data_IF_626559941937
#
_entry.id   IF_626559941937
#
_cell.length_a   1.000
_cell.length_b   1.000
_cell.length_c   1.000
_cell.angle_alpha   90.00
_cell.angle_beta   90.00
_cell.angle_gamma   90.00
#
_symmetry.space_group_name_H-M   'P 1'
#
loop_
_entity.id
_entity.type
_entity.pdbx_description
1 polymer ?
#
# COMPACT_ATOMS: atom_id res chain seq x y z
N UNK A 1 3.44 23.28 -12.50
CA UNK A 1 4.40 23.86 -13.36
C UNK A 1 5.65 24.61 -12.49
N UNK A 2 6.82 24.50 -12.71
CA UNK A 2 7.83 25.49 -12.29
C UNK A 2 8.65 26.53 -13.45
N UNK A 3 8.68 28.19 -12.81
CA UNK A 3 8.86 28.78 -13.32
C UNK A 3 10.44 29.74 -12.48
N UNK A 4 11.26 30.60 -12.80
CA UNK A 4 12.05 31.34 -12.12
C UNK A 4 13.14 30.68 -11.62
N UNK A 5 14.56 31.60 -11.74
CA UNK A 5 15.85 30.64 -11.54
C UNK A 5 16.23 29.56 -10.39
N UNK A 6 15.18 29.44 -9.90
CA UNK A 6 14.90 28.33 -8.77
C UNK A 6 14.21 27.60 -8.46
N UNK A 7 13.15 27.73 -9.32
CA UNK A 7 12.00 26.54 -9.67
C UNK A 7 11.07 27.31 -8.77
N UNK A 8 10.75 28.45 -8.36
CA UNK A 8 9.97 29.09 -7.27
C UNK A 8 8.86 29.56 -7.73
N UNK A 9 8.52 29.90 -8.88
CA UNK A 9 6.90 30.42 -9.30
C UNK A 9 6.37 28.46 -9.38
N UNK A 10 5.30 28.39 -8.97
CA UNK A 10 4.33 27.27 -9.43
C UNK A 10 3.44 28.01 -10.33
N UNK A 11 3.40 26.99 -11.72
CA UNK A 11 2.24 27.82 -12.59
C UNK A 11 0.92 27.29 -11.67
N UNK A 12 -0.31 28.31 -11.68
CA UNK A 12 -1.73 27.94 -10.91
C UNK A 12 -2.16 27.25 -12.37
N UNK A 13 -3.22 26.41 -11.81
CA UNK A 13 -3.69 25.13 -12.41
C UNK A 13 -5.32 26.14 -12.19
N UNK A 14 -5.75 26.00 -13.18
CA UNK A 14 -7.29 26.12 -13.99
C UNK A 14 -8.11 25.91 -12.87
N UNK A 15 -8.61 26.32 -11.87
CA UNK A 15 -10.10 25.92 -11.21
C UNK A 15 -11.10 24.99 -11.60
N UNK A 16 -10.93 24.97 -13.22
CA UNK A 16 -12.20 24.36 -14.38
C UNK A 16 -11.39 22.90 -14.48
N UNK A 17 -9.65 22.87 -14.40
CA UNK A 17 -9.16 21.60 -14.46
C UNK A 17 -9.10 20.90 -13.28
N UNK A 18 -9.28 21.49 -11.96
CA UNK A 18 -9.60 20.62 -10.95
C UNK A 18 -10.78 20.16 -10.63
N UNK A 19 -11.10 18.99 -10.53
CA UNK A 19 -12.54 18.49 -10.26
C UNK A 19 -12.67 19.49 -8.62
N UNK A 20 -14.10 19.27 -8.63
CA UNK A 20 -14.59 20.07 -7.78
C UNK A 20 -14.40 21.21 -7.53
N UNK A 21 -13.58 22.02 -8.06
CA UNK A 21 -13.32 23.17 -8.02
C UNK A 21 -12.05 23.92 -6.61
N UNK A 22 -11.57 22.37 -6.13
CA UNK A 22 -10.75 22.83 -4.77
C UNK A 22 -9.21 22.68 -5.85
N UNK A 23 -8.16 23.45 -4.91
CA UNK A 23 -6.83 23.00 -5.39
C UNK A 23 -6.24 21.84 -4.61
N UNK A 24 -5.43 20.89 -5.19
CA UNK A 24 -5.49 19.51 -5.27
C UNK A 24 -3.52 19.60 -5.05
N UNK A 25 -3.31 19.08 -3.45
CA UNK A 25 -1.80 18.67 -2.86
C UNK A 25 -1.46 17.65 -2.93
N UNK A 26 -0.22 17.09 -3.87
CA UNK A 26 0.32 15.61 -3.46
C UNK A 26 1.17 15.45 -2.49
N UNK A 27 1.20 14.50 -1.76
CA UNK A 27 1.66 14.15 -0.29
C UNK A 27 2.30 12.63 -0.62
N UNK A 28 3.74 12.69 -1.17
CA UNK A 28 3.98 11.51 -0.97
C UNK A 28 4.41 10.61 0.14
N UNK A 29 4.27 9.30 0.70
CA UNK A 29 4.27 8.95 1.67
C UNK A 29 4.96 8.06 1.24
N UNK A 30 6.40 7.25 2.17
CA UNK A 30 7.22 6.24 2.45
C UNK A 30 7.78 6.22 3.51
N UNK A 31 8.92 4.80 3.30
CA UNK A 31 9.17 4.44 4.68
C UNK A 31 10.73 4.11 4.30
N UNK A 32 11.71 4.31 5.08
CA UNK A 32 13.33 3.62 4.24
C UNK A 32 14.13 3.68 5.61
N UNK A 33 14.77 2.86 5.68
CA UNK A 33 15.88 2.20 7.07
C UNK A 33 17.32 2.64 6.70
N UNK A 34 18.07 3.11 7.76
CA UNK A 34 19.43 3.60 7.43
C UNK A 34 19.93 2.77 8.30
N UNK A 35 21.02 2.00 8.31
CA UNK A 35 22.14 1.88 9.49
C UNK A 35 22.97 2.43 9.81
N UNK A 36 23.56 2.62 11.07
CA UNK A 36 23.90 3.45 11.99
C UNK A 36 25.48 3.41 11.51
N UNK A 37 26.28 2.40 11.06
CA UNK A 37 27.53 2.14 10.33
C UNK A 37 27.15 2.13 8.71
N UNK A 38 26.17 2.60 7.76
CA UNK A 38 25.75 2.70 6.21
C UNK A 38 27.39 3.34 6.03
N UNK A 39 27.52 2.64 5.11
CA UNK A 39 28.92 2.85 4.38
C UNK A 39 28.71 3.50 2.50
N UNK A 40 29.44 3.75 1.79
CA UNK A 40 29.46 3.86 0.59
C UNK A 40 29.98 2.24 -0.32
N UNK A 41 29.04 1.81 -0.98
CA UNK A 41 29.40 0.28 -1.53
C UNK A 41 30.72 0.13 -2.05
N UNK A 42 31.46 1.43 -2.71
CA UNK A 42 32.52 1.30 -3.46
C UNK A 42 33.32 2.62 -2.76
N UNK A 43 34.82 1.91 -2.77
CA UNK A 43 36.04 2.71 -2.29
C UNK A 43 36.90 2.97 -2.87
N UNK A 44 37.87 4.37 -3.06
CA UNK A 44 38.96 4.76 -3.94
C UNK A 44 39.94 4.52 -2.91
N UNK A 45 41.04 3.07 -3.21
CA UNK A 45 42.34 2.86 -1.97
C UNK A 45 43.54 3.30 -2.85
N UNK A 46 44.15 3.89 -2.68
CA UNK A 46 45.96 3.85 -2.69
C UNK A 46 46.23 2.73 -3.05
N UNK A 47 47.01 2.10 -4.53
CA UNK A 47 47.83 0.82 -4.39
C UNK A 47 48.81 0.85 -3.02
N UNK A 48 48.63 -0.93 -2.88
CA UNK A 48 48.80 -1.88 -2.51
C UNK A 48 48.01 -1.43 -0.53
N UNK A 49 46.75 -0.41 -0.45
CA UNK A 49 45.91 -0.45 0.82
C UNK A 49 45.22 -1.10 0.56
N UNK A 50 44.63 -1.59 1.60
CA UNK A 50 43.19 -2.55 2.06
C UNK A 50 42.35 -1.85 2.90
N UNK A 51 41.01 -1.75 2.71
CA UNK A 51 39.56 -1.31 4.12
C UNK A 51 39.42 -2.41 4.17
N UNK A 52 39.64 -3.03 5.66
CA UNK A 52 38.33 -4.47 6.43
C UNK A 52 37.30 -2.94 6.81
N UNK A 53 36.27 -3.58 6.61
CA UNK A 53 35.11 -2.78 7.11
C UNK A 53 34.23 -4.32 7.67
N UNK A 54 33.82 -3.39 9.23
CA UNK A 54 33.09 -4.38 10.03
C UNK A 54 32.17 -4.83 9.56
N UNK A 55 31.67 -6.06 9.61
CA UNK A 55 30.29 -6.87 9.37
C UNK A 55 29.30 -6.47 10.21
N UNK A 56 29.53 -5.72 11.38
CA UNK A 56 28.09 -5.32 11.81
C UNK A 56 27.49 -3.64 11.39
N UNK A 57 26.90 -3.31 10.81
CA UNK A 57 25.82 -2.11 9.87
C UNK A 57 25.59 -1.45 11.15
N UNK A 58 25.30 -2.02 12.61
CA UNK A 58 25.30 -0.90 13.74
C UNK A 58 23.83 -1.17 13.91
N UNK A 59 22.86 -0.46 14.45
CA UNK A 59 21.76 -0.34 14.89
C UNK A 59 20.77 0.65 13.78
N UNK A 60 19.54 -0.27 13.69
CA UNK A 60 18.71 0.44 12.39
C UNK A 60 17.94 1.83 13.02
N UNK A 61 18.13 2.53 12.00
CA UNK A 61 17.31 3.61 12.40
C UNK A 61 15.93 3.46 10.90
N UNK A 62 14.83 4.21 11.34
CA UNK A 62 13.75 3.63 10.33
C UNK A 62 13.01 5.15 10.66
N UNK A 63 12.36 5.51 8.89
CA UNK A 63 11.95 6.44 9.07
C UNK A 63 10.69 6.14 8.20
N UNK A 64 9.65 7.09 8.53
CA UNK A 64 8.20 6.89 7.56
C UNK A 64 8.11 8.74 7.75
N UNK A 65 7.99 9.46 6.47
CA UNK A 65 7.88 10.38 6.18
C UNK A 65 6.79 10.56 5.01
N UNK A 66 6.53 12.14 5.08
CA UNK A 66 5.76 12.66 3.83
C UNK A 66 6.35 13.85 3.21
N UNK A 67 6.81 13.60 1.73
CA UNK A 67 7.45 14.33 1.09
C UNK A 67 6.22 15.82 -0.02
N UNK A 68 6.17 16.37 -0.31
CA UNK A 68 5.12 17.57 -1.15
C UNK A 68 6.32 18.53 -1.87
N UNK A 69 5.30 19.04 -3.00
CA UNK A 69 6.20 19.96 -4.07
C UNK A 69 6.46 21.24 -2.84
N UNK A 70 5.36 21.94 -2.61
CA UNK A 70 5.38 22.98 -1.64
C UNK A 70 6.58 23.69 -0.81
N UNK A 71 6.51 22.28 0.12
CA UNK A 71 7.30 22.79 1.53
C UNK A 71 8.48 21.94 1.77
N UNK A 72 8.56 20.59 0.60
CA UNK A 72 9.45 19.46 0.58
C UNK A 72 9.07 19.04 1.26
N UNK A 73 8.91 19.00 2.83
CA UNK A 73 8.94 18.08 3.82
C UNK A 73 7.46 18.72 4.36
N UNK A 74 6.79 17.65 5.15
CA UNK A 74 5.71 17.93 5.64
C UNK A 74 5.63 18.28 6.91
N UNK A 75 5.86 19.46 7.38
CA UNK A 75 6.45 19.95 8.52
C UNK A 75 6.08 21.67 9.13
N UNK A 76 5.34 22.14 9.53
CA UNK A 76 5.40 23.12 10.51
C UNK A 76 6.77 23.67 10.67
N UNK A 77 6.89 24.83 10.72
CA UNK A 77 7.59 26.00 11.37
C UNK A 77 6.93 26.35 12.96
N UNK A 78 8.14 27.03 13.86
CA UNK A 78 7.63 26.89 15.22
C UNK A 78 6.78 28.29 15.57
N UNK A 79 6.64 29.44 14.52
CA UNK A 79 5.77 30.25 14.86
C UNK A 79 4.34 29.47 13.73
N UNK A 80 4.27 28.85 12.69
CA UNK A 80 3.10 28.27 12.32
C UNK A 80 2.03 27.70 13.30
N UNK A 81 3.40 26.98 14.02
CA UNK A 81 2.71 25.77 15.55
C UNK A 81 2.06 26.85 16.57
N UNK A 82 2.81 27.77 16.96
CA UNK A 82 2.54 28.65 18.26
C UNK A 82 0.78 29.05 17.78
N UNK A 83 0.82 29.71 16.61
CA UNK A 83 -0.46 30.40 15.76
C UNK A 83 -1.49 29.34 15.51
N UNK A 84 -1.03 28.02 15.06
CA UNK A 84 -2.07 27.27 15.20
C UNK A 84 -2.57 26.98 16.45
N UNK A 85 -1.82 26.81 17.42
CA UNK A 85 -2.13 25.98 19.18
C UNK A 85 -3.09 27.38 19.43
N UNK A 86 -2.43 28.71 19.45
CA UNK A 86 -3.09 29.93 19.94
C UNK A 86 -5.12 30.17 19.45
N UNK A 87 -4.73 30.14 17.64
CA UNK A 87 -6.05 30.73 17.07
C UNK A 87 -7.29 29.39 17.23
N UNK A 88 -6.87 28.06 17.22
CA UNK A 88 -7.67 27.33 16.51
C UNK A 88 -7.98 25.88 17.71
N UNK A 89 -7.38 26.00 19.17
CA UNK A 89 -7.10 25.44 20.01
C UNK A 89 -6.50 23.77 19.69
N UNK A 90 -5.71 23.71 18.58
CA UNK A 90 -5.58 21.91 18.07
C UNK A 90 -4.30 22.03 19.09
N UNK A 91 -4.24 21.02 19.62
CA UNK A 91 -3.58 19.95 20.12
C UNK A 91 -2.71 19.09 19.63
N UNK A 92 -1.04 19.36 18.50
CA UNK A 92 -0.51 18.69 18.19
C UNK A 92 0.33 18.15 18.16
N UNK A 93 0.33 16.23 18.76
CA UNK A 93 1.22 15.55 19.03
C UNK A 93 2.40 16.28 18.73
N UNK A 94 2.81 16.92 17.46
CA UNK A 94 4.03 17.08 16.86
C UNK A 94 3.94 18.24 15.77
N UNK A 95 4.84 19.20 15.95
CA UNK A 95 5.30 20.18 14.31
C UNK A 95 5.62 19.19 13.02
N UNK A 96 6.01 18.28 13.35
CA UNK A 96 6.83 17.25 12.60
C UNK A 96 5.57 16.30 11.84
N UNK A 97 5.41 15.76 10.57
CA UNK A 97 4.59 14.80 9.88
C UNK A 97 5.31 13.46 10.36
N UNK A 98 6.38 13.41 10.40
CA UNK A 98 7.67 11.84 9.88
C UNK A 98 7.67 11.59 11.11
N UNK A 99 7.81 10.31 11.55
CA UNK A 99 8.37 9.72 12.43
C UNK A 99 9.69 8.56 12.50
N UNK A 100 10.09 8.72 13.75
CA UNK A 100 11.47 7.94 13.67
C UNK A 100 11.65 7.04 14.66
N UNK A 101 11.77 5.30 14.31
CA UNK A 101 11.48 4.32 15.61
C UNK A 101 13.62 3.95 15.16
N UNK A 102 13.52 3.58 16.63
CA UNK A 102 15.04 2.49 16.47
C UNK A 102 14.52 1.39 16.97
N UNK A 103 14.40 0.24 16.03
CA UNK A 103 13.95 -1.14 16.36
C UNK A 103 15.21 -1.83 16.93
N UNK A 104 14.82 -2.66 17.69
CA UNK A 104 15.47 -3.71 18.16
C UNK A 104 15.27 -4.63 19.72
N UNK A 105 15.33 -4.95 20.38
CA UNK A 105 15.35 -5.84 21.72
C UNK A 105 15.13 -4.96 22.48
N UNK A 106 15.42 -3.94 22.66
CA UNK A 106 15.83 -2.90 23.92
C UNK A 106 15.11 -1.54 22.92
N UNK A 107 14.94 -1.47 22.05
CA UNK A 107 14.41 -0.38 21.28
C UNK A 107 12.88 -0.12 20.98
N UNK A 108 12.67 0.35 19.75
CA UNK A 108 11.29 0.73 19.17
C UNK A 108 10.51 -0.82 19.12
N UNK A 109 9.25 -0.90 18.76
CA UNK A 109 8.18 -1.62 18.04
C UNK A 109 8.58 -1.53 16.95
N UNK A 110 8.97 -2.46 16.06
CA UNK A 110 8.94 -2.71 14.08
C UNK A 110 7.59 -1.98 14.13
N UNK A 111 7.74 -1.49 12.77
CA UNK A 111 6.82 -0.17 12.06
C UNK A 111 5.50 -1.31 11.83
N UNK A 112 4.39 -0.78 12.14
CA UNK A 112 2.98 -1.47 11.54
C UNK A 112 1.79 -0.84 10.99
N UNK A 113 1.01 -1.14 10.71
CA UNK A 113 0.01 -0.49 10.29
C UNK A 113 -0.95 0.59 11.05
N UNK A 114 -0.80 0.28 12.44
CA UNK A 114 -1.55 0.83 13.57
C UNK A 114 -0.78 2.44 13.15
N UNK A 115 0.28 2.22 13.59
CA UNK A 115 1.29 3.37 13.67
C UNK A 115 1.80 4.65 12.92
N UNK A 116 1.58 3.71 11.29
CA UNK A 116 1.11 4.24 10.15
C UNK A 116 -0.35 5.34 10.45
N UNK A 117 -1.37 4.51 10.43
CA UNK A 117 -2.70 5.49 10.52
C UNK A 117 -2.78 6.14 11.64
N UNK A 118 -2.07 5.96 12.79
CA UNK A 118 -2.06 7.28 13.90
C UNK A 118 -0.96 8.40 13.44
N UNK A 119 -0.23 8.19 12.92
CA UNK A 119 1.05 9.09 12.08
C UNK A 119 0.06 9.82 11.07
N UNK A 120 -0.81 9.37 10.32
CA UNK A 120 -1.89 10.11 9.26
C UNK A 120 -2.97 10.80 9.79
N UNK A 121 -3.47 10.04 11.04
CA UNK A 121 -4.31 10.86 11.59
C UNK A 121 -4.26 11.92 12.57
N UNK A 122 -3.11 11.84 13.25
CA UNK A 122 -3.11 12.87 14.27
C UNK A 122 -1.73 13.77 13.97
N UNK A 123 -0.59 13.46 13.15
CA UNK A 123 0.39 14.35 12.48
C UNK A 123 0.49 14.83 11.37
N UNK A 124 0.08 13.88 10.00
CA UNK A 124 0.18 14.52 8.92
C UNK A 124 -0.97 15.01 8.37
N UNK A 125 -2.50 14.62 8.68
CA UNK A 125 -3.68 15.33 8.24
C UNK A 125 -3.81 16.36 9.22
N UNK A 126 -3.41 16.89 10.41
CA UNK A 126 -3.58 18.07 11.19
C UNK A 126 -2.65 18.98 10.53
N UNK A 127 -1.30 18.45 10.30
CA UNK A 127 -0.13 19.59 9.83
C UNK A 127 -0.54 19.94 8.85
N UNK A 128 -0.80 19.27 7.84
CA UNK A 128 -1.82 19.48 5.99
C UNK A 128 -2.83 20.25 6.25
N UNK A 129 -3.97 20.35 6.83
CA UNK A 129 -4.99 21.34 7.11
C UNK A 129 -4.27 22.56 7.41
N UNK A 130 -3.11 22.55 8.32
CA UNK A 130 -2.78 24.04 8.56
C UNK A 130 -1.80 24.75 7.60
N UNK A 131 -0.97 24.24 6.53
CA UNK A 131 -0.50 24.30 5.81
C UNK A 131 -0.99 24.96 4.74
N UNK A 132 -2.04 24.17 3.99
CA UNK A 132 -2.72 24.36 3.24
C UNK A 132 -4.55 24.30 3.42
N UNK A 133 -4.65 25.18 4.20
CA UNK A 133 -6.22 25.53 4.72
C UNK A 133 -7.73 25.06 3.61
N UNK A 134 -7.63 25.32 1.97
CA UNK A 134 -8.65 25.44 1.35
C UNK A 134 -8.23 24.87 0.24
N UNK A 135 -7.31 23.59 0.14
CA UNK A 135 -6.67 22.38 -0.36
C UNK A 135 -7.00 21.29 -0.38
N UNK A 136 -7.42 20.43 -1.06
CA UNK A 136 -7.45 19.02 -0.74
C UNK A 136 -6.10 18.42 -0.92
N UNK A 137 -6.05 17.61 0.28
CA UNK A 137 -4.64 16.58 0.11
C UNK A 137 -4.58 15.66 -0.82
N UNK A 138 -3.79 14.94 -1.26
CA UNK A 138 -4.00 13.76 -2.07
C UNK A 138 -2.76 13.04 -2.05
N UNK A 139 -3.16 12.05 -1.01
CA UNK A 139 -1.69 11.35 0.24
C UNK A 139 -1.64 10.09 -0.95
N UNK A 140 -0.29 10.03 -1.50
CA UNK A 140 0.12 9.00 -2.42
C UNK A 140 1.20 8.12 -1.63
N UNK A 141 0.40 6.93 -1.49
CA UNK A 141 1.33 5.52 -0.65
C UNK A 141 1.73 4.35 -2.66
N UNK A 142 2.98 3.82 -1.76
CA UNK A 142 3.26 2.98 -2.40
C UNK A 142 2.39 1.53 -1.59
N UNK A 143 2.34 1.15 -2.72
CA UNK A 143 1.53 -0.86 -3.26
C UNK A 143 2.18 -1.52 -2.41
N UNK A 144 2.37 -1.34 -0.52
CA UNK A 144 2.76 -2.19 0.09
C UNK A 144 1.63 -3.28 0.57
N UNK A 145 2.40 -4.24 0.97
CA UNK A 145 1.04 -5.15 1.63
C UNK A 145 0.32 -4.35 3.03
N UNK A 146 1.37 -3.80 4.01
CA UNK A 146 1.05 -3.14 5.03
C UNK A 146 -0.24 -1.89 4.68
N UNK A 147 -0.02 -0.59 3.35
CA UNK A 147 -0.96 0.00 2.75
C UNK A 147 -2.22 -0.10 2.72
N UNK A 148 -2.32 -1.83 1.91
CA UNK A 148 -3.71 -2.34 1.54
C UNK A 148 -4.29 -2.69 2.72
N UNK A 149 -3.75 -2.97 3.97
CA UNK A 149 -4.60 -3.45 5.12
C UNK A 149 -5.50 -2.98 5.33
N UNK A 150 -6.62 -3.77 5.83
CA UNK A 150 -8.30 -3.35 5.74
C UNK A 150 -8.26 -3.26 7.35
N UNK A 151 -9.38 -2.46 7.74
CA UNK A 151 -9.14 -2.87 9.25
C UNK A 151 -10.01 -3.93 9.88
N UNK A 152 -9.37 -3.68 11.15
CA UNK A 152 -9.74 -5.85 11.83
C UNK A 152 -11.08 -5.83 11.89
N UNK A 153 -12.25 -4.53 12.11
CA UNK A 153 -14.19 -4.81 11.51
C UNK A 153 -14.21 -4.63 10.34
N UNK A 154 -13.12 -4.32 9.58
CA UNK A 154 -13.65 -4.44 8.49
C UNK A 154 -14.37 -5.44 7.76
N UNK A 155 -15.44 -5.36 6.70
CA UNK A 155 -16.46 -6.48 6.41
C UNK A 155 -15.85 -7.20 5.14
N UNK A 156 -15.18 -8.37 5.66
CA UNK A 156 -14.28 -9.65 4.94
C UNK A 156 -15.18 -10.67 5.40
N UNK A 157 -15.66 -11.39 3.85
CA UNK A 157 -16.51 -12.46 3.98
C UNK A 157 -15.14 -13.14 4.39
N UNK A 158 -14.08 -13.75 4.48
CA UNK A 158 -13.02 -14.70 4.60
C UNK A 158 -13.15 -14.65 5.60
N UNK A 159 -12.87 -14.03 6.48
CA UNK A 159 -12.84 -13.56 8.17
C UNK A 159 -14.24 -13.99 9.10
N UNK A 160 -15.01 -14.80 8.34
CA UNK A 160 -16.11 -15.02 8.88
C UNK A 160 -16.97 -16.43 8.56
N UNK A 161 -17.38 -17.08 9.83
CA UNK A 161 -17.64 -18.35 9.62
C UNK A 161 -19.14 -18.99 8.52
N UNK A 162 -19.97 -19.49 8.71
CA UNK A 162 -20.43 -19.95 7.97
C UNK A 162 -22.32 -19.97 9.17
N UNK A 163 -21.30 -20.45 10.64
CA UNK A 163 -22.30 -20.34 11.44
C UNK A 163 -21.81 -19.04 12.16
N UNK A 164 -22.71 -18.42 13.15
CA UNK A 164 -22.67 -17.46 14.16
C UNK A 164 -21.35 -18.00 15.34
N UNK A 165 -20.53 -17.25 15.70
CA UNK A 165 -19.34 -17.59 17.02
C UNK A 165 -18.04 -18.29 16.39
N UNK A 166 -17.20 -19.20 17.30
CA UNK A 166 -16.27 -19.55 16.86
C UNK A 166 -15.23 -18.56 16.53
N UNK A 167 -14.17 -19.12 16.06
CA UNK A 167 -12.77 -18.00 16.21
C UNK A 167 -13.11 -17.46 14.33
N UNK A 168 -14.02 -16.32 14.43
CA UNK A 168 -14.09 -15.26 13.69
C UNK A 168 -14.14 -13.72 13.63
N UNK A 169 -13.71 -13.00 12.65
CA UNK A 169 -13.91 -11.56 13.22
C UNK A 169 -14.90 -10.72 13.38
N UNK A 170 -15.22 -9.81 14.35
CA UNK A 170 -16.16 -9.27 14.68
C UNK A 170 -16.13 -7.94 14.09
N UNK A 171 -16.83 -8.04 12.96
CA UNK A 171 -16.99 -6.79 11.70
C UNK A 171 -18.08 -5.18 11.93
N UNK A 172 -17.68 -4.63 11.70
CA UNK A 172 -18.54 -3.66 11.63
C UNK A 172 -19.65 -3.43 10.97
N UNK A 173 -20.83 -2.82 11.99
CA UNK A 173 -22.40 -2.78 11.39
C UNK A 173 -22.07 -1.66 10.24
N UNK A 174 -23.09 -2.57 9.11
CA UNK A 174 -23.68 -1.97 8.26
C UNK A 174 -25.05 -1.62 7.81
N UNK A 175 -25.51 -1.39 6.50
CA UNK A 175 -26.74 -1.07 6.32
C UNK A 175 -26.95 -2.48 5.09
N UNK A 176 -28.17 -2.75 4.77
CA UNK A 176 -28.61 -3.29 3.74
C UNK A 176 -28.58 -2.75 2.27
N UNK A 177 -27.96 -3.27 1.44
CA UNK A 177 -27.80 -3.12 0.07
C UNK A 177 -29.28 -2.63 -0.63
N UNK A 178 -29.10 -1.78 -1.20
CA UNK A 178 -30.03 -0.95 -2.19
C UNK A 178 -29.96 -1.47 -4.00
N UNK A 179 -28.84 -1.57 -3.89
CA UNK A 179 -28.63 -2.06 -5.80
C UNK A 179 -28.29 -3.70 -5.79
N UNK A 180 -28.56 -4.88 -4.95
CA UNK A 180 -29.26 -5.68 -5.33
C UNK A 180 -30.85 -5.91 -5.72
N UNK A 181 -31.40 -6.08 -6.85
CA UNK A 181 -32.71 -6.22 -6.84
C UNK A 181 -33.27 -7.63 -6.72
N UNK A 182 -32.34 -8.22 -6.05
CA UNK A 182 -32.65 -10.06 -5.49
C UNK A 182 -33.64 -9.12 -3.46
N UNK A 183 -32.91 -8.77 -3.66
CA UNK A 183 -32.69 -8.45 -2.05
C UNK A 183 -34.54 -7.79 -2.18
N UNK A 184 -35.57 -8.22 -0.79
CA UNK A 184 -36.70 -7.44 -0.86
C UNK A 184 -36.52 -5.87 -0.31
N UNK A 185 -37.36 -5.24 -1.54
CA UNK A 185 -37.40 -3.08 -1.10
C UNK A 185 -37.58 -3.34 0.27
N UNK A 186 -38.55 -3.93 1.06
CA UNK A 186 -38.89 -3.16 2.54
C UNK A 186 -37.42 -3.55 3.40
N UNK A 187 -36.39 -4.30 3.01
CA UNK A 187 -35.31 -4.59 3.76
C UNK A 187 -34.12 -3.69 3.28
N UNK A 188 -34.09 -3.31 1.78
CA UNK A 188 -33.30 -2.29 1.81
C UNK A 188 -32.85 -0.72 2.94
N UNK A 189 -31.60 -0.89 2.82
CA UNK A 189 -31.40 0.55 3.45
C UNK A 189 -31.83 -0.01 5.38
N UNK A 190 -32.01 -0.70 5.79
CA UNK A 190 -32.42 -0.88 7.10
C UNK A 190 -30.71 -1.36 7.81
N UNK A 191 -30.65 -1.12 9.15
CA UNK A 191 -29.30 -1.39 10.06
C UNK A 191 -29.29 -2.78 9.82
N UNK A 192 -28.03 -3.09 9.59
CA UNK A 192 -27.39 -4.29 9.23
C UNK A 192 -26.19 -4.48 10.59
N UNK A 193 -26.78 -5.15 11.71
CA UNK A 193 -25.90 -5.24 13.18
C UNK A 193 -25.31 -6.75 12.39
N UNK A 194 -23.94 -6.78 12.40
CA UNK A 194 -22.71 -8.04 12.18
C UNK A 194 -22.33 -8.51 13.42
N UNK A 195 -22.91 -8.08 14.97
CA UNK A 195 -22.96 -9.14 16.31
C UNK A 195 -24.42 -9.08 16.55
N UNK A 196 -25.12 -10.69 17.07
CA UNK A 196 -26.20 -10.12 18.11
C UNK A 196 -26.22 -9.59 19.00
N UNK A 197 -27.37 -9.40 19.63
CA UNK A 197 -28.12 -8.32 20.70
C UNK A 197 -27.31 -9.34 21.77
N UNK A 198 -27.01 -8.74 23.15
CA UNK A 198 -26.67 -9.58 23.99
C UNK A 198 -28.42 -10.52 24.43
N UNK A 199 -29.34 -9.96 24.31
CA UNK A 199 -30.88 -10.56 24.79
C UNK A 199 -31.32 -11.88 23.55
N UNK A 200 -30.03 -11.69 22.42
CA UNK A 200 -30.64 -13.30 21.34
C UNK A 200 -30.88 -13.77 21.91
N UNK A 201 -31.43 -15.26 21.99
CA UNK A 201 -31.99 -16.23 22.86
C UNK A 201 -30.88 -17.79 22.51
N UNK A 202 -29.70 -17.78 21.26
CA UNK A 202 -29.02 -18.66 21.19
C UNK A 202 -27.47 -17.97 21.39
N UNK A 203 -27.12 -16.98 20.97
CA UNK A 203 -25.82 -16.77 20.62
C UNK A 203 -26.06 -15.17 20.99
N UNK A 204 -26.13 -15.01 22.23
CA UNK A 204 -25.96 -13.50 22.40
C UNK A 204 -24.43 -12.73 22.45
N UNK A 205 -24.36 -11.66 22.11
CA UNK A 205 -22.84 -11.02 21.56
C UNK A 205 -22.23 -11.63 20.66
N UNK A 206 -22.18 -12.63 20.30
CA UNK A 206 -21.59 -13.01 19.27
C UNK A 206 -21.63 -12.77 17.60
N UNK A 207 -20.83 -13.02 17.23
CA UNK A 207 -20.29 -12.43 15.67
C UNK A 207 -21.54 -12.93 14.94
N UNK A 208 -21.97 -12.35 14.08
CA UNK A 208 -22.75 -13.73 12.98
C UNK A 208 -22.17 -13.76 12.22
N UNK A 209 -22.59 -15.18 11.19
CA UNK A 209 -21.95 -15.81 10.49
C UNK A 209 -22.73 -15.21 9.43
N UNK A 210 -21.80 -15.80 7.96
CA UNK A 210 -22.54 -15.78 6.69
C UNK A 210 -24.23 -15.83 6.61
N UNK A 211 -24.23 -17.05 6.96
CA UNK A 211 -26.10 -17.72 7.11
C UNK A 211 -27.03 -16.43 7.32
N UNK A 212 -26.77 -16.11 8.98
CA UNK A 212 -27.54 -14.93 9.52
C UNK A 212 -27.74 -14.07 8.64
N UNK A 213 -26.13 -13.12 8.03
CA UNK A 213 -25.99 -11.69 7.26
C UNK A 213 -26.75 -12.21 6.01
N UNK A 214 -27.13 -12.95 5.23
CA UNK A 214 -27.57 -13.53 3.78
C UNK A 214 -29.24 -14.02 4.10
N UNK A 215 -29.61 -14.56 5.08
CA UNK A 215 -30.99 -14.41 5.91
C UNK A 215 -31.91 -13.07 6.16
N UNK A 216 -31.33 -12.19 7.12
CA UNK A 216 -31.57 -11.05 6.91
C UNK A 216 -31.37 -9.98 5.54
N UNK A 217 -30.87 -10.53 4.74
CA UNK A 217 -31.07 -9.76 3.18
C UNK A 217 -31.91 -10.79 2.60
N UNK A 218 -32.61 -11.41 2.68
CA UNK A 218 -33.81 -12.75 2.00
C UNK A 218 -32.77 -12.82 0.85
N UNK A 219 -31.40 -12.71 0.86
CA UNK A 219 -30.60 -13.70 -0.28
C UNK A 219 -30.63 -15.44 0.33
N UNK A 220 -30.41 -15.79 1.17
CA UNK A 220 -30.57 -17.25 1.51
C UNK A 220 -31.08 -18.07 1.12
N UNK A 221 -32.74 -17.20 1.23
CA UNK A 221 -33.62 -18.27 0.54
C UNK A 221 -33.73 -18.04 -0.97
N UNK A 222 -33.29 -16.85 -1.40
CA UNK A 222 -33.38 -16.89 -2.80
C UNK A 222 -32.34 -17.72 -3.41
N UNK A 223 -30.60 -17.62 -3.19
CA UNK A 223 -30.16 -18.71 -3.34
C UNK A 223 -29.97 -19.85 -2.95
N UNK A 224 -30.75 -20.41 -2.20
CA UNK A 224 -30.86 -21.50 -1.89
C UNK A 224 -31.90 -22.22 -2.71
N UNK A 225 -33.36 -22.15 -3.62
CA UNK A 225 -34.09 -21.82 -4.82
C UNK A 225 -33.47 -21.94 -5.89
N UNK A 226 -32.59 -21.11 -5.86
CA UNK A 226 -32.01 -21.31 -7.18
C UNK A 226 -30.87 -22.03 -7.58
N UNK A 227 -30.56 -22.86 -6.45
CA UNK A 227 -29.09 -23.90 -6.57
C UNK A 227 -30.23 -24.56 -6.48
N UNK A 228 -31.53 -25.13 -6.26
CA UNK A 228 -32.28 -26.59 -6.68
C UNK A 228 -31.72 -27.45 -5.78
N UNK A 229 -31.34 -28.95 -6.46
CA UNK A 229 -30.59 -30.05 -5.33
C UNK A 229 -29.13 -29.34 -4.50
N UNK A 230 -28.70 -28.61 -6.14
CA UNK A 230 -27.10 -28.28 -5.20
C UNK A 230 -27.04 -27.82 -3.47
N UNK A 231 -26.75 -28.08 -2.64
CA UNK A 231 -26.34 -27.82 -1.45
C UNK A 231 -24.92 -26.73 -1.71
N UNK A 232 -25.09 -25.34 -1.48
CA UNK A 232 -24.16 -24.53 -1.66
C UNK A 232 -23.64 -24.82 -0.60
N UNK A 233 -21.79 -24.82 -0.21
CA UNK A 233 -21.08 -24.88 0.59
C UNK A 233 -20.23 -22.45 0.82
N UNK A 234 -19.91 -22.72 1.92
CA UNK A 234 -19.29 -21.87 2.03
C UNK A 234 -18.29 -21.61 1.62
N UNK A 235 -17.68 -22.14 0.95
CA UNK A 235 -16.59 -22.01 -0.16
C UNK A 235 -16.21 -22.83 -1.23
N UNK A 236 -16.50 -23.08 -2.60
CA UNK A 236 -16.25 -23.75 -3.00
C UNK A 236 -14.91 -24.28 -3.78
N UNK A 237 -14.46 -25.75 -4.19
CA UNK A 237 -12.91 -25.41 -4.66
C UNK A 237 -12.42 -24.67 -5.37
N UNK A 238 -12.73 -24.20 -6.01
CA UNK A 238 -12.60 -23.60 -7.20
C UNK A 238 -12.07 -21.62 -6.06
N UNK A 239 -12.99 -21.31 -5.77
CA UNK A 239 -12.35 -20.40 -4.77
C UNK A 239 -11.55 -20.54 -4.19
N UNK A 240 -11.45 -21.76 -2.99
CA UNK A 240 -10.28 -22.33 -2.79
C UNK A 240 -9.01 -21.82 -2.94
N UNK A 241 -9.08 -22.96 -3.93
CA UNK A 241 -7.60 -23.06 -5.06
C UNK A 241 -7.45 -21.58 -5.49
N UNK A 242 -8.35 -20.68 -5.81
CA UNK A 242 -8.01 -19.58 -6.59
C UNK A 242 -6.96 -18.76 -5.28
N UNK A 243 -7.92 -18.79 -4.23
CA UNK A 243 -7.40 -18.40 -2.86
C UNK A 243 -5.66 -18.80 -2.63
N UNK A 244 -5.27 -19.77 -2.92
CA UNK A 244 -4.31 -20.57 -2.72
C UNK A 244 -3.18 -19.87 -3.59
N UNK A 245 -3.96 -19.88 -4.90
CA UNK A 245 -2.65 -19.62 -5.76
C UNK A 245 -2.27 -18.05 -5.95
N UNK A 246 -3.40 -16.94 -5.03
CA UNK A 246 -3.15 -16.04 -4.63
C UNK A 246 -2.19 -15.57 -3.46
N UNK A 247 -2.39 -16.71 -2.35
CA UNK A 247 -1.39 -16.54 -1.56
C UNK A 247 0.06 -17.18 -2.06
N UNK A 248 0.03 -18.02 -2.60
CA UNK A 248 1.32 -18.70 -2.77
C UNK A 248 1.78 -17.61 -3.80
N UNK A 249 1.27 -16.65 -4.95
CA UNK A 249 1.82 -15.54 -5.75
C UNK A 249 2.46 -14.88 -4.89
N UNK A 250 1.72 -14.22 -3.61
CA UNK A 250 2.11 -13.58 -2.76
C UNK A 250 3.37 -13.95 -1.99
N UNK A 251 3.20 -14.91 -1.06
CA UNK A 251 4.56 -15.27 -0.43
C UNK A 251 5.39 -15.44 -2.03
N UNK A 252 5.63 -15.80 -2.66
CA UNK A 252 6.67 -15.91 -3.82
C UNK A 252 7.28 -14.14 -3.83
N UNK A 253 6.13 -13.41 -4.23
CA UNK A 253 6.29 -12.18 -4.12
C UNK A 253 7.46 -11.63 -3.37
N UNK A 254 6.80 -12.19 -1.99
CA UNK A 254 8.12 -11.59 -0.67
C UNK A 254 9.26 -12.72 -0.75
N UNK A 255 9.54 -13.65 -1.06
CA UNK A 255 10.44 -14.43 -0.82
C UNK A 255 11.63 -13.94 -2.04
N UNK A 256 11.09 -13.50 -3.06
CA UNK A 256 11.57 -12.84 -4.78
C UNK A 256 12.35 -11.42 -3.87
N UNK A 257 11.46 -10.69 -3.31
CA UNK A 257 11.78 -9.15 -2.83
C UNK A 257 13.07 -9.89 -1.45
N UNK A 258 12.96 -10.70 -0.76
CA UNK A 258 14.07 -10.53 0.38
C UNK A 258 15.08 -11.52 -0.57
N UNK A 259 15.35 -12.32 -1.18
CA UNK A 259 15.74 -12.72 -2.26
C UNK A 259 17.04 -11.81 -3.27
N UNK A 260 16.47 -10.68 -4.04
CA UNK A 260 16.83 -9.46 -4.21
C UNK A 260 17.81 -8.47 -3.64
N UNK A 261 16.82 -8.24 -2.37
CA UNK A 261 17.81 -7.41 -1.05
C UNK A 261 19.23 -8.11 -0.29
N UNK A 262 18.88 -9.26 -1.05
CA UNK A 262 20.65 -10.47 -0.27
C UNK A 262 21.11 -10.11 -1.70
N UNK A 263 20.93 -9.81 -2.79
CA UNK A 263 21.35 -10.25 -4.46
C UNK A 263 21.40 -11.30 -4.89
N UNK A 264 20.81 -12.00 -4.66
CA UNK A 264 19.73 -13.16 -5.43
C UNK A 264 18.84 -12.96 -6.74
N UNK A 265 18.82 -14.01 -7.27
CA UNK A 265 17.56 -13.48 -8.61
C UNK A 265 16.91 -14.63 -8.73
N UNK A 266 15.45 -14.52 -7.91
CA UNK A 266 14.58 -16.17 -7.94
C UNK A 266 13.60 -14.95 -9.24
N UNK A 267 13.24 -16.56 -10.15
CA UNK A 267 11.97 -16.33 -10.98
C UNK A 267 11.03 -16.70 -10.42
N UNK A 268 9.93 -15.84 -10.78
CA UNK A 268 8.45 -16.44 -10.35
C UNK A 268 8.22 -17.68 -10.44
N UNK A 269 8.41 -18.57 -11.63
CA UNK A 269 7.83 -19.95 -11.88
C UNK A 269 9.06 -20.57 -10.99
N UNK A 270 10.11 -20.85 -11.04
CA UNK A 270 11.32 -21.44 -9.74
C UNK A 270 10.65 -21.52 -8.33
N UNK A 271 10.11 -20.07 -7.74
CA UNK A 271 10.01 -20.07 -6.27
C UNK A 271 8.66 -20.50 -6.42
N UNK A 272 7.55 -20.45 -6.94
CA UNK A 272 6.41 -21.21 -6.92
C UNK A 272 6.01 -22.87 -7.01
N UNK A 273 7.07 -22.91 -7.81
CA UNK A 273 7.12 -24.68 -7.98
C UNK A 273 8.26 -25.00 -6.92
N UNK A 274 9.23 -24.98 -6.42
CA UNK A 274 9.83 -25.07 -5.33
C UNK A 274 8.78 -25.19 -4.01
N UNK A 275 7.84 -24.16 -3.85
CA UNK A 275 6.99 -24.06 -2.48
C UNK A 275 6.02 -24.92 -2.63
N UNK A 276 5.31 -24.90 -3.74
CA UNK A 276 4.98 -26.75 -4.23
C UNK A 276 5.31 -27.84 -3.72
N UNK A 277 6.36 -28.11 -4.25
CA UNK A 277 7.18 -29.41 -3.97
C UNK A 277 7.53 -29.40 -2.37
N UNK A 278 8.04 -28.12 -1.95
CA UNK A 278 8.29 -28.67 -0.02
C UNK A 278 7.49 -28.75 0.60
N UNK A 279 5.84 -28.96 0.22
CA UNK A 279 4.53 -29.30 0.90
C UNK A 279 4.56 -28.11 2.45
N UNK A 280 4.86 -26.70 1.99
CA UNK A 280 4.52 -25.92 3.27
C UNK A 280 3.16 -25.62 2.88
N UNK A 281 1.85 -26.50 3.32
CA UNK A 281 0.58 -27.00 3.40
C UNK A 281 -0.01 -27.24 4.91
N UNK A 282 -0.18 -26.30 5.32
CA UNK A 282 -0.38 -26.33 7.01
C UNK A 282 -1.44 -27.70 6.81
N UNK A 283 -1.75 -28.82 6.54
CA UNK A 283 -2.27 -29.68 7.18
C UNK A 283 -3.31 -29.20 8.51
N UNK A 284 -3.92 -28.26 8.85
CA UNK A 284 -5.44 -28.49 9.66
C UNK A 284 -6.82 -28.65 9.55
N UNK A 285 -6.86 -29.89 8.96
CA UNK A 285 -8.22 -31.08 9.90
C UNK A 285 -9.85 -30.79 8.66
N UNK A 286 -9.81 -31.91 7.91
CA UNK A 286 -10.58 -32.67 8.17
C UNK A 286 -10.32 -33.76 7.39
N UNK A 287 -10.68 -35.03 8.06
CA UNK A 287 -10.41 -36.68 6.98
C UNK A 287 -11.89 -36.76 6.57
N UNK A 288 -11.09 -36.94 5.10
CA UNK A 288 -12.14 -37.94 4.58
C UNK A 288 -10.62 -38.90 3.76
N UNK A 289 -10.53 -40.06 3.96
CA UNK A 289 -9.80 -41.01 2.81
C UNK A 289 -10.34 -41.27 1.51
N UNK A 290 -9.37 -40.75 0.77
CA UNK A 290 -8.88 -41.52 -0.54
C UNK A 290 -8.28 -39.82 -1.97
N UNK A 291 -7.54 -39.60 -1.64
CA UNK A 291 -7.00 -39.14 -2.65
C UNK A 291 -4.97 -39.55 -2.45
N UNK A 292 -4.94 -40.51 -3.90
CA UNK A 292 -4.14 -40.79 -4.80
C UNK A 292 -4.18 -40.95 -6.31
N UNK A 293 -4.56 -39.17 -6.80
CA UNK A 293 -4.79 -39.67 -8.31
C UNK A 293 -5.12 -37.95 -8.53
N UNK A 294 -4.05 -37.33 -9.67
CA UNK A 294 -4.28 -36.30 -10.17
C UNK A 294 -3.92 -34.80 -9.86
N UNK A 295 -2.38 -34.86 -9.75
CA UNK A 295 -1.63 -33.14 -9.91
C UNK A 295 -1.36 -32.81 -11.69
N UNK A 296 -2.70 -32.24 -12.44
CA UNK A 296 -2.61 -31.88 -13.79
C UNK A 296 -2.98 -30.30 -14.05
N UNK A 297 -3.63 -30.09 -12.47
CA UNK A 297 -4.79 -29.01 -12.92
C UNK A 297 -4.21 -27.55 -12.89
N UNK A 298 -3.41 -27.79 -11.86
CA UNK A 298 -2.90 -26.67 -10.88
C UNK A 298 -1.58 -25.61 -11.78
N UNK A 299 -0.67 -26.62 -13.10
CA UNK A 299 -0.30 -25.47 -13.88
C UNK A 299 -1.05 -24.73 -14.92
N UNK A 300 -1.96 -25.20 -15.04
CA UNK A 300 -3.26 -24.62 -16.14
C UNK A 300 -4.12 -23.51 -15.31
N UNK A 301 -3.96 -22.92 -14.06
CA UNK A 301 -4.32 -22.09 -13.34
C UNK A 301 -3.68 -21.00 -13.07
N UNK A 302 -2.32 -21.11 -13.25
CA UNK A 302 -0.89 -20.15 -12.83
C UNK A 302 -0.47 -19.63 -14.72
N UNK A 303 -0.78 -20.25 -15.10
CA UNK A 303 -0.39 -19.97 -16.83
C UNK A 303 -2.16 -18.86 -17.65
N UNK A 304 -3.25 -19.43 -17.06
CA UNK A 304 -3.94 -18.64 -17.54
C UNK A 304 -4.53 -17.12 -16.63
N UNK A 305 -4.00 -16.56 -15.60
CA UNK A 305 -4.01 -15.41 -14.72
C UNK A 305 -2.98 -14.76 -15.75
N UNK A 306 -2.62 -14.75 -16.76
CA UNK A 306 -1.66 -13.73 -17.41
C UNK A 306 -2.35 -13.01 -18.76
N UNK A 307 -3.30 -13.94 -18.93
CA UNK A 307 -4.13 -13.23 -19.89
C UNK A 307 -5.38 -12.83 -19.17
N UNK A 308 -5.46 -11.18 -19.50
CA UNK A 308 -7.11 -10.33 -18.93
C UNK A 308 -8.37 -11.38 -20.14
N UNK A 309 -8.68 -12.46 -19.49
CA UNK A 309 -9.83 -13.02 -19.53
C UNK A 309 -10.99 -13.22 -18.35
N UNK A 310 -11.48 -12.61 -18.25
CA UNK A 310 -12.48 -12.63 -16.53
C UNK A 310 -13.12 -14.17 -17.46
N UNK A 311 -12.74 -15.49 -17.28
CA UNK A 311 -13.55 -16.87 -17.33
C UNK A 311 -14.44 -16.78 -16.31
N UNK A 312 -15.22 -16.71 -16.74
CA UNK A 312 -16.89 -17.47 -16.32
C UNK A 312 -16.62 -17.70 -15.01
N UNK A 313 -16.02 -17.01 -13.52
CA UNK A 313 -17.12 -17.89 -12.72
C UNK A 313 -18.30 -17.35 -12.28
N UNK A 314 -19.12 -18.22 -12.20
CA UNK A 314 -20.82 -18.33 -11.80
C UNK A 314 -20.67 -17.54 -10.38
N UNK A 315 -21.71 -16.86 -10.48
CA UNK A 315 -21.31 -15.39 -9.76
C UNK A 315 -21.90 -16.02 -8.37
N UNK A 316 -22.85 -17.25 -8.13
CA UNK A 316 -23.65 -17.44 -6.91
C UNK A 316 -22.63 -19.04 -7.02
N UNK A 317 -21.46 -19.57 -7.34
CA UNK A 317 -20.66 -20.38 -6.91
C UNK A 317 -20.90 -21.17 -5.24
N UNK A 318 -20.38 -20.08 -4.29
CA UNK A 318 -20.76 -20.46 -3.12
C UNK A 318 -21.07 -19.47 -2.05
N UNK A 319 -21.62 -19.52 -0.91
CA UNK A 319 -21.82 -18.43 -0.12
C UNK A 319 -21.20 -17.26 -0.07
N UNK A 320 -19.39 -17.66 0.48
CA UNK A 320 -18.57 -16.75 0.34
C UNK A 320 -18.78 -15.94 -0.92
N UNK A 321 -18.73 -16.26 -1.97
CA UNK A 321 -18.39 -15.32 -3.08
C UNK A 321 -20.27 -14.56 -3.39
N UNK A 322 -21.43 -15.02 -3.32
CA UNK A 322 -22.18 -14.46 -3.35
C UNK A 322 -22.20 -13.10 -1.83
N UNK A 323 -21.87 -13.37 -1.06
CA UNK A 323 -21.87 -12.24 -0.08
C UNK A 323 -20.73 -11.54 -0.49
N UNK A 324 -19.85 -11.77 -1.00
CA UNK A 324 -18.65 -10.98 -1.26
C UNK A 324 -18.58 -9.49 -2.24
N UNK A 325 -19.81 -10.09 -3.07
CA UNK A 325 -20.22 -9.47 -4.02
C UNK A 325 -21.52 -8.27 -4.13
N UNK A 326 -21.93 -8.23 -2.72
CA UNK A 326 -23.15 -7.42 -2.09
C UNK A 326 -22.05 -6.17 -2.00
N UNK A 327 -22.97 -5.06 -2.61
CA UNK A 327 -22.16 -3.51 -1.84
C UNK A 327 -21.11 -3.23 -1.35
N UNK A 328 -21.93 -3.60 0.05
CA UNK A 328 -21.31 -3.27 1.86
C UNK A 328 -19.64 -3.86 1.51
N UNK A 329 -19.58 -5.27 0.88
CA UNK A 329 -18.86 -6.43 1.02
C UNK A 329 -17.72 -5.97 -0.39
N UNK A 330 -17.89 -5.70 -1.25
CA UNK A 330 -17.56 -5.29 -2.76
C UNK A 330 -16.67 -4.07 -2.24
N UNK A 331 -17.07 -2.93 -1.76
CA UNK A 331 -16.62 -1.68 -1.68
C UNK A 331 -15.98 -1.58 -0.34
N UNK A 332 -14.45 -2.24 -0.27
CA UNK A 332 -13.86 -2.35 1.20
C UNK A 332 -12.93 -1.22 0.68
N UNK A 333 -12.63 -0.50 1.39
CA UNK A 333 -11.67 0.75 1.66
C UNK A 333 -10.66 0.17 2.52
N UNK A 334 -9.11 0.34 2.46
CA UNK A 334 -8.59 -0.11 3.25
C UNK A 334 -8.71 1.22 4.23
N UNK A 335 -7.85 0.81 5.67
CA UNK A 335 -8.17 1.54 6.52
C UNK A 335 -7.39 2.66 6.18
N UNK A 336 -6.22 2.78 5.73
CA UNK A 336 -5.47 4.22 5.58
C UNK A 336 -6.31 5.12 4.52
N UNK A 337 -6.58 4.51 3.32
CA UNK A 337 -7.72 5.10 2.82
C UNK A 337 -9.74 5.60 3.11
N UNK A 338 -10.02 4.91 4.73
CA UNK A 338 -10.60 5.07 4.63
C UNK A 338 -10.50 6.52 5.89
N UNK A 339 -9.62 6.08 6.65
CA UNK A 339 -9.42 7.39 7.47
C UNK A 339 -8.85 8.83 6.78
N UNK A 340 -7.93 9.02 5.42
CA UNK A 340 -7.65 9.84 4.41
C UNK A 340 -8.91 10.40 3.99
N UNK A 341 -10.19 9.52 3.50
CA UNK A 341 -10.97 9.86 2.70
C UNK A 341 -12.07 10.40 3.76
N UNK A 342 -12.59 10.07 4.72
CA UNK A 342 -13.38 10.43 5.82
C UNK A 342 -12.83 11.84 6.08
N UNK A 343 -11.57 11.92 6.51
CA UNK A 343 -11.07 13.69 6.41
C UNK A 343 -11.53 14.83 5.49
N UNK A 344 -12.19 14.20 4.50
CA UNK A 344 -12.02 14.81 2.85
C UNK A 344 -10.92 15.29 2.04
N UNK A 345 -9.94 14.09 2.22
CA UNK A 345 -8.84 13.71 1.47
C UNK A 345 -8.68 13.03 0.57
N UNK A 346 -8.24 12.78 -0.55
CA UNK A 346 -7.68 11.87 -1.57
C UNK A 346 -6.46 10.43 -1.18
N UNK A 347 -7.21 9.19 -1.02
CA UNK A 347 -5.92 8.65 -1.12
C UNK A 347 -6.07 7.74 -2.34
N UNK A 348 -4.20 7.71 -2.47
CA UNK A 348 -4.13 7.04 -3.86
C UNK A 348 -2.72 5.98 -3.51
N UNK A 349 -2.98 4.78 -4.06
CA UNK A 349 -1.93 3.98 -4.44
C UNK A 349 -1.22 3.72 -5.42
N UNK A 350 0.01 3.88 -5.35
CA UNK A 350 0.44 3.74 -6.38
C UNK A 350 0.46 2.16 -7.30
N UNK A 351 0.87 2.19 -8.85
CA UNK A 351 0.69 0.61 -9.22
C UNK A 351 2.00 0.08 -8.32
N UNK A 352 1.73 -1.17 -8.15
CA UNK A 352 2.45 -2.18 -7.64
C UNK A 352 3.92 -2.34 -8.96
N UNK A 353 4.68 -2.67 -8.11
CA UNK A 353 5.87 -2.65 -8.69
C UNK A 353 6.98 -1.46 -9.77
N UNK A 354 5.60 -0.52 -9.34
CA UNK A 354 6.66 1.00 -9.78
C UNK A 354 7.03 1.93 -9.04
N UNK A 355 8.49 1.78 -7.87
CA UNK A 355 8.58 2.31 -6.99
C UNK A 355 9.31 3.98 -7.47
N UNK A 356 9.56 3.65 -8.99
CA UNK A 356 9.84 5.30 -9.69
C UNK A 356 9.41 5.67 -9.60
N UNK A 357 7.78 5.67 -9.90
CA UNK A 357 7.00 6.84 -9.97
C UNK A 357 6.76 7.16 -8.20
N UNK A 358 7.15 6.88 -7.46
CA UNK A 358 7.09 7.42 -5.87
C UNK A 358 8.27 8.60 -5.22
N UNK A 359 7.71 9.49 -5.82
CA UNK A 359 9.35 11.12 -5.37
C UNK A 359 10.04 10.40 -4.05
N UNK A 360 9.47 10.49 -3.42
CA UNK A 360 9.83 10.04 -1.98
C UNK A 360 10.95 8.74 -2.06
N UNK A 361 11.47 8.01 -2.22
CA UNK A 361 12.34 7.15 -2.81
C UNK A 361 13.22 8.02 -3.20
N UNK A 362 13.17 8.95 -4.20
CA UNK A 362 14.54 9.89 -4.81
C UNK A 362 14.73 10.82 -3.80
N UNK A 363 14.20 11.05 -2.70
CA UNK A 363 15.20 11.89 -1.75
C UNK A 363 15.31 11.01 -0.79
N UNK A 364 14.90 9.95 -0.69
CA UNK A 364 15.50 8.65 0.29
C UNK A 364 17.54 8.43 -0.33
N UNK A 365 17.32 8.53 -1.33
CA UNK A 365 18.41 8.02 -2.42
C UNK A 365 19.40 9.50 -2.23
N UNK A 366 19.15 10.67 -2.20
CA UNK A 366 19.62 11.89 -1.24
C UNK A 366 20.56 11.80 0.12
N UNK A 367 19.25 11.53 0.69
CA UNK A 367 19.87 11.60 2.20
C UNK A 367 20.57 10.53 2.37
N UNK A 368 20.11 8.83 1.95
CA UNK A 368 21.64 8.07 2.42
C UNK A 368 22.63 8.48 1.66
N UNK A 369 22.90 9.15 0.49
CA UNK A 369 24.11 8.85 -0.32
C UNK A 369 24.89 9.56 0.89
N UNK A 370 24.03 11.46 0.74
CA UNK A 370 25.19 12.15 2.17
C UNK A 370 25.42 11.65 3.38
N UNK A 371 24.27 10.90 4.23
CA UNK A 371 24.79 10.06 5.35
C UNK A 371 26.03 8.90 5.12
N UNK A 372 25.83 8.44 3.83
CA UNK A 372 27.08 7.40 3.65
C UNK A 372 28.16 8.17 4.12
N UNK A 373 28.42 8.81 3.12
CA UNK A 373 29.75 9.84 2.76
C UNK A 373 30.33 10.69 4.05
N UNK A 374 29.08 11.07 5.32
CA UNK A 374 29.78 11.17 6.52
C UNK A 374 29.83 10.30 7.53
N UNK A 375 29.02 8.95 7.52
CA UNK A 375 28.93 8.14 8.40
C UNK A 375 30.74 7.72 9.20
N UNK A 376 31.04 7.44 8.45
CA UNK A 376 32.04 6.74 8.90
C UNK A 376 33.19 8.27 9.94
N UNK A 377 32.76 9.54 9.76
CA UNK A 377 33.28 10.15 11.03
C UNK A 377 32.73 9.95 12.24
N UNK A 378 31.87 9.56 12.75
CA UNK A 378 31.05 9.28 13.45
C UNK A 378 30.62 7.90 14.38
N UNK A 379 31.59 7.75 15.43
CA UNK A 379 31.47 6.17 16.13
C UNK A 379 29.98 5.74 17.13
N UNK A 380 29.64 6.27 17.77
CA UNK A 380 28.74 6.05 18.63
C UNK A 380 27.09 6.16 18.05
N UNK A 381 25.75 5.48 18.28
CA UNK A 381 24.85 5.69 17.96
C UNK A 381 24.25 6.74 17.92
N UNK A 382 24.61 7.43 18.84
CA UNK A 382 24.39 8.39 19.66
C UNK A 382 24.12 9.57 18.16
N UNK A 383 25.67 10.00 18.12
CA UNK A 383 25.94 10.96 17.01
C UNK A 383 25.63 10.23 15.67
N UNK A 384 25.23 8.83 15.46
CA UNK A 384 24.91 8.74 14.08
C UNK A 384 23.11 9.25 13.83
N UNK A 385 22.34 9.19 14.82
CA UNK A 385 20.77 9.78 15.02
C UNK A 385 21.10 11.17 14.56
N UNK A 386 22.43 12.39 15.43
CA UNK A 386 22.35 13.54 15.19
C UNK A 386 22.98 13.68 13.87
N UNK A 387 23.68 12.58 12.91
CA UNK A 387 24.06 13.14 11.52
C UNK A 387 22.98 12.42 11.07
N UNK A 388 22.08 11.91 11.06
CA UNK A 388 20.69 11.42 10.09
C UNK A 388 19.56 12.21 10.09
N UNK A 389 19.40 13.08 11.74
CA UNK A 389 18.70 13.75 11.55
C UNK A 389 19.04 15.64 10.85
N UNK A 390 20.08 15.72 10.60
CA UNK A 390 20.78 17.03 10.22
C UNK A 390 20.43 16.47 8.34
N UNK A 391 21.08 15.45 7.95
CA UNK A 391 21.47 15.08 7.12
C UNK A 391 19.79 15.07 6.07
N UNK A 392 18.97 14.34 7.19
CA UNK A 392 17.57 14.15 6.96
C UNK A 392 17.35 15.75 6.37
N UNK A 393 17.48 17.02 6.67
CA UNK A 393 17.16 18.42 7.14
C UNK A 393 17.48 19.18 5.43
N UNK A 394 18.89 18.74 5.38
CA UNK A 394 19.68 19.12 4.16
C UNK A 394 19.20 18.66 2.72
N UNK A 395 18.27 17.93 2.64
CA UNK A 395 17.46 18.51 1.11
C UNK A 395 16.53 19.16 0.97
N UNK A 396 17.78 19.74 -0.50
CA UNK A 396 17.18 21.64 -0.94
C UNK A 396 15.41 21.26 -1.85
N UNK A 397 14.85 21.81 -1.62
CA UNK A 397 13.42 22.49 -1.74
C UNK A 397 13.74 22.13 -3.27
N UNK A 398 14.12 23.16 -3.90
CA UNK A 398 14.63 22.89 -5.47
C UNK A 398 14.97 21.30 -6.11
N UNK A 399 15.75 20.78 -5.23
CA UNK A 399 15.84 19.40 -5.52
C UNK A 399 14.54 18.77 -5.47
N UNK A 400 13.41 18.74 -4.53
CA UNK A 400 12.54 17.63 -4.66
C UNK A 400 11.43 18.04 -5.47
N UNK A 401 12.18 19.91 -5.99
CA UNK A 401 11.07 19.94 -7.04
C UNK A 401 11.50 19.48 -8.36
N UNK A 402 12.69 19.36 -8.71
CA UNK A 402 13.06 18.66 -9.37
C UNK A 402 12.50 16.90 -9.48
N UNK A 403 12.84 16.34 -8.47
CA UNK A 403 11.89 14.97 -8.31
C UNK A 403 10.86 14.97 -9.19
N UNK A 404 10.00 15.93 -8.48
CA UNK A 404 8.14 15.67 -9.16
C UNK A 404 8.73 15.87 -10.81
N UNK A 405 9.20 17.07 -11.23
CA UNK A 405 9.51 17.18 -12.62
C UNK A 405 10.09 15.99 -13.64
N UNK A 406 10.75 15.05 -12.60
CA UNK A 406 11.72 13.71 -13.08
C UNK A 406 10.54 12.61 -12.77
N UNK A 407 9.66 12.61 -12.57
CA UNK A 407 8.33 11.61 -11.91
C UNK A 407 7.35 12.26 -13.10
N UNK A 408 6.74 13.45 -13.45
CA UNK A 408 6.23 13.80 -14.45
C UNK A 408 6.96 13.21 -15.69
N UNK A 409 7.96 13.80 -16.39
CA UNK A 409 8.18 12.74 -17.57
C UNK A 409 8.56 11.08 -17.27
N UNK A 410 8.62 10.77 -16.01
CA UNK A 410 7.89 9.12 -15.85
C UNK A 410 6.55 8.64 -16.45
N UNK A 411 5.66 9.38 -15.81
CA UNK A 411 3.97 9.46 -16.03
C UNK A 411 4.29 9.65 -17.64
N UNK A 412 4.66 10.59 -18.14
CA UNK A 412 4.26 10.53 -19.74
C UNK A 412 5.28 9.19 -20.44
N UNK A 413 6.03 8.90 -20.01
CA UNK A 413 6.57 7.61 -20.76
C UNK A 413 5.38 6.69 -20.50
N UNK A 414 4.82 6.46 -19.91
CA UNK A 414 4.20 5.13 -19.16
C UNK A 414 2.72 6.05 -20.01
N UNK A 415 1.96 6.91 -20.21
CA UNK A 415 0.65 7.47 -20.75
C UNK A 415 0.99 7.22 -22.31
N UNK A 416 2.31 7.06 -22.70
CA UNK A 416 2.70 6.70 -24.01
C UNK A 416 2.83 5.54 -24.69
N UNK A 417 2.64 4.94 -23.68
CA UNK A 417 2.54 2.78 -23.90
C UNK A 417 4.25 2.47 -23.66
N UNK A 418 4.93 3.01 -23.36
CA UNK A 418 6.37 2.44 -23.09
C UNK A 418 6.66 1.77 -21.84
N UNK A 419 7.67 0.55 -21.96
CA UNK A 419 7.74 -0.08 -20.72
C UNK A 419 9.11 0.51 -20.01
N UNK A 420 9.35 0.25 -18.52
CA UNK A 420 10.03 0.43 -17.83
C UNK A 420 11.62 0.60 -18.53
N UNK A 421 12.19 -0.20 -19.88
CA UNK A 421 13.40 -0.75 -19.86
C UNK A 421 13.61 0.52 -21.14
N UNK A 422 12.82 0.92 -21.85
CA UNK A 422 12.47 1.86 -22.96
C UNK A 422 12.86 3.19 -21.95
N UNK A 423 11.67 3.43 -21.37
CA UNK A 423 11.50 4.41 -20.35
C UNK A 423 13.11 5.27 -19.56
N UNK A 424 13.57 4.33 -19.09
CA UNK A 424 15.03 4.33 -18.66
C UNK A 424 16.02 5.48 -19.92
N UNK A 425 15.68 4.82 -20.71
CA UNK A 425 16.65 5.27 -21.92
C UNK A 425 16.04 6.94 -22.27
N UNK A 426 14.55 7.00 -22.65
CA UNK A 426 13.61 7.98 -22.69
C UNK A 426 14.51 8.74 -21.78
N UNK A 427 14.12 8.57 -20.43
CA UNK A 427 14.72 9.16 -19.29
C UNK A 427 15.63 10.45 -19.26
N UNK A 428 16.73 9.02 -19.74
CA UNK A 428 18.56 9.55 -19.91
C UNK A 428 18.36 10.44 -21.14
N UNK A 429 17.37 10.67 -22.09
CA UNK A 429 17.93 11.31 -23.38
C UNK A 429 16.96 12.72 -23.25
N UNK A 430 15.94 12.78 -22.61
CA UNK A 430 15.01 13.91 -22.58
C UNK A 430 14.89 14.16 -21.05
N UNK A 431 16.28 14.12 -20.79
CA UNK A 431 16.71 14.92 -19.28
C UNK A 431 16.25 16.28 -19.09
N UNK A 432 16.57 17.12 -19.91
CA UNK A 432 15.94 18.32 -20.46
C UNK A 432 14.50 19.00 -20.82
N UNK A 433 13.95 17.93 -20.82
CA UNK A 433 12.51 18.57 -21.04
C UNK A 433 11.49 17.90 -20.09
N UNK A 434 10.28 18.52 -20.26
CA UNK A 434 9.07 18.06 -19.24
C UNK A 434 8.07 16.83 -19.81
N UNK A 435 8.24 16.54 -20.52
CA UNK A 435 7.55 15.67 -21.08
C UNK A 435 8.35 15.15 -22.09
N UNK A 436 8.06 13.78 -22.90
CA UNK A 436 8.70 12.35 -23.82
C UNK A 436 8.30 13.37 -24.82
N UNK A 437 8.46 13.64 -25.92
CA UNK A 437 7.97 14.23 -27.27
C UNK A 437 7.06 12.60 -27.93
N UNK A 438 5.79 13.01 -28.18
CA UNK A 438 5.27 11.77 -29.02
C UNK A 438 5.98 11.41 -30.21
N UNK A 439 6.71 11.95 -30.56
CA UNK A 439 7.78 11.22 -32.05
C UNK A 439 8.91 10.76 -31.21
N UNK A 440 9.33 10.45 -30.07
CA UNK A 440 10.20 9.96 -29.36
C UNK A 440 9.94 8.07 -29.76
N UNK A 441 9.02 7.79 -30.17
CA UNK A 441 8.56 6.34 -30.44
C UNK A 441 9.16 6.12 -31.98
N UNK A 442 9.05 6.51 -32.80
CA UNK A 442 9.82 6.50 -33.71
C UNK A 442 11.20 6.26 -34.16
N UNK A 443 11.96 6.59 -32.78
CA UNK A 443 13.34 6.26 -32.87
C UNK A 443 13.61 5.55 -31.64
N UNK A 444 13.01 4.75 -31.02
CA UNK A 444 13.23 3.66 -29.97
C UNK A 444 14.18 2.52 -30.91
N UNK A 445 12.93 1.70 -32.04
CA UNK A 445 13.83 0.66 -32.65
C UNK A 445 15.06 1.11 -32.96
N UNK A 446 15.77 2.09 -33.24
CA UNK A 446 17.55 2.58 -33.57
C UNK A 446 18.09 2.32 -32.23
N UNK A 447 17.49 2.20 -31.20
CA UNK A 447 18.32 2.79 -29.71
C UNK A 447 18.57 1.14 -29.43
N UNK A 448 17.43 0.62 -29.53
CA UNK A 448 17.26 -0.89 -29.07
C UNK A 448 17.52 -2.28 -29.89
N UNK A 449 18.30 -1.81 -31.31
CA UNK A 449 19.18 -2.52 -32.28
C UNK A 449 20.52 -2.59 -32.14
#
# INVERSE_FOLDING_TARGET
MYGGEHLDVAAEVDPEVLGDQEETVFIFHDKSTVHAKERPQLSWLLPGSSEIRSKNTGRLIHISDFILETTGRLKLSLDELQSAQQTNGIQLESNDAATVIYPGAKGDKWWDMEQLCHQVAHKAIPIFEILHPNSQGVFVFDCSSAHGAYAKTALRVQNMNLTPGGKQATLRNTFIPTDDPNIPVELCGQPQLMVFDDSHPHFPGQAKGVQAVLEERGLWKYHTQKAGHSKLRLRCKECISSNMAEDLIRKSEQLIKEAEASGYFLLHADSIQEAIKNGQISQEQEADSDVHAQFPEFNHIILLNQDNNPHTSSVDCCWSKILSLQSGFATKRPLLQTIIEDAGHTCLFLPKFHCELNLIELCWSYIKTVYRKESHRYKGFADCKELFERVWQTCPLVTIRKYFCRIDRQISVYEQGYNGAQGEILMKKYKSHRCIPRQAAMRIDIITS
#
